data_IF_377529755123
#
_entry.id   IF_377529755123
#
_cell.length_a   1.000
_cell.length_b   1.000
_cell.length_c   1.000
_cell.angle_alpha   90.00
_cell.angle_beta   90.00
_cell.angle_gamma   90.00
#
_symmetry.space_group_name_H-M   'P 1'
#
loop_
_entity.id
_entity.type
_entity.pdbx_description
1 polymer ?
#
# COMPACT_ATOMS: atom_id res chain seq x y z
N UNK A 1 -0.55 1.37 23.46
CA UNK A 1 0.12 2.37 22.52
C UNK A 1 -1.42 3.27 21.51
N UNK A 2 -0.75 4.09 21.01
CA UNK A 2 -2.09 5.05 19.80
C UNK A 2 -1.66 4.19 18.57
N UNK A 3 -2.62 4.47 17.94
CA UNK A 3 -2.43 3.85 16.35
C UNK A 3 -1.47 4.38 15.59
N UNK A 4 -1.07 3.72 14.75
CA UNK A 4 0.66 4.31 14.11
C UNK A 4 -0.06 4.79 12.65
N UNK A 5 0.55 5.94 12.17
CA UNK A 5 0.85 6.16 10.68
C UNK A 5 1.87 5.40 9.71
N UNK A 6 1.39 5.25 8.77
CA UNK A 6 2.27 4.05 8.11
C UNK A 6 3.59 4.98 7.88
N UNK A 7 4.69 4.33 7.75
CA UNK A 7 6.12 4.86 7.74
C UNK A 7 6.57 5.37 6.47
N UNK A 8 6.86 6.86 7.02
CA UNK A 8 6.99 7.86 5.53
C UNK A 8 7.47 6.71 4.79
N UNK A 9 7.14 7.07 3.40
CA UNK A 9 8.07 6.36 2.34
C UNK A 9 7.98 4.84 1.46
N UNK A 10 6.49 4.44 2.71
CA UNK A 10 6.39 3.37 2.52
C UNK A 10 4.91 3.09 1.96
N UNK A 11 4.08 4.22 1.64
CA UNK A 11 2.27 4.13 1.37
C UNK A 11 2.38 2.96 0.17
N UNK A 12 3.33 3.80 -0.95
CA UNK A 12 3.23 3.04 -2.19
C UNK A 12 3.07 1.97 -2.23
N UNK A 13 4.25 1.36 -1.61
CA UNK A 13 4.19 -0.14 -1.63
C UNK A 13 3.28 -1.00 -0.71
N UNK A 14 2.68 -0.30 0.15
CA UNK A 14 1.68 -1.39 0.49
C UNK A 14 0.54 -0.96 -0.03
N UNK A 15 -0.02 0.30 -0.77
CA UNK A 15 -0.90 0.37 -1.88
C UNK A 15 -0.84 -0.63 -2.97
N UNK A 16 0.47 -0.91 -3.60
CA UNK A 16 0.61 -2.17 -4.53
C UNK A 16 0.59 -3.26 -3.70
N UNK A 17 0.98 -3.94 -2.67
CA UNK A 17 0.52 -4.78 -2.44
C UNK A 17 -0.68 -5.39 -2.18
N UNK A 18 -1.83 -4.66 -1.69
CA UNK A 18 -2.85 -4.45 -1.32
C UNK A 18 -3.71 -4.90 -2.70
N UNK A 19 -3.06 -4.15 -3.64
CA UNK A 19 -3.89 -4.14 -5.05
C UNK A 19 -3.61 -5.51 -5.66
N UNK A 20 -2.07 -5.96 -5.37
CA UNK A 20 -1.81 -6.90 -6.16
C UNK A 20 -2.12 -8.54 -5.46
N UNK A 21 -3.16 -8.37 -4.53
CA UNK A 21 -3.66 -9.93 -3.85
C UNK A 21 -5.09 -9.94 -4.74
N UNK A 22 -5.99 -8.23 -4.68
CA UNK A 22 -6.97 -8.63 -5.33
C UNK A 22 -7.45 -6.88 -6.01
N UNK A 23 -8.06 -6.60 -7.65
CA UNK A 23 -8.61 -5.20 -7.47
C UNK A 23 -9.16 -4.90 -6.04
N UNK A 24 -9.45 -3.33 -5.85
CA UNK A 24 -10.38 -3.09 -4.70
C UNK A 24 -10.73 -1.25 -5.22
N UNK A 25 -11.58 -0.94 -4.07
CA UNK A 25 -11.52 0.40 -4.44
C UNK A 25 -11.04 1.22 -3.08
N UNK A 26 -10.78 2.54 -3.29
CA UNK A 26 -9.82 2.97 -1.99
C UNK A 26 -9.93 2.84 -0.51
N UNK A 27 -11.16 2.54 -0.27
CA UNK A 27 -11.79 1.91 1.34
C UNK A 27 -11.24 0.73 1.15
N UNK A 28 -11.14 0.04 0.90
CA UNK A 28 -10.88 -1.43 0.45
C UNK A 28 -9.29 -1.79 0.68
N UNK A 29 -8.76 -0.60 0.04
CA UNK A 29 -7.15 -0.88 0.24
C UNK A 29 -6.92 -0.43 2.07
N UNK A 30 -7.72 0.71 2.33
CA UNK A 30 -7.33 1.29 3.59
C UNK A 30 -7.97 0.18 4.82
N UNK A 31 -8.90 -0.73 4.77
CA UNK A 31 -9.34 -2.00 5.46
C UNK A 31 -8.31 -2.97 5.56
N UNK A 32 -7.91 -3.22 4.36
CA UNK A 32 -6.80 -3.86 3.93
C UNK A 32 -5.32 -4.15 4.77
N UNK A 33 -5.17 -2.71 4.41
CA UNK A 33 -3.65 -2.28 4.86
C UNK A 33 -3.93 -2.82 6.73
N UNK A 34 -5.01 -2.18 7.54
CA UNK A 34 -5.29 -2.24 8.62
C UNK A 34 -5.66 -3.30 9.05
N UNK A 35 -6.27 -4.60 8.64
CA UNK A 35 -6.11 -5.41 9.14
C UNK A 35 -5.38 -6.44 9.27
N UNK A 36 -4.42 -6.61 7.60
CA UNK A 36 -3.42 -7.01 7.58
C UNK A 36 -2.46 -6.80 8.67
N UNK A 37 -1.92 -5.52 8.80
CA UNK A 37 -1.02 -4.93 10.12
C UNK A 37 -1.63 -4.99 11.70
N UNK A 38 -2.71 -5.66 11.14
CA UNK A 38 -3.54 -6.08 13.11
C UNK A 38 -3.57 -4.52 13.64
N UNK A 39 -4.25 -3.55 12.79
CA UNK A 39 -4.47 -2.58 13.21
C UNK A 39 -3.01 -1.51 13.85
N UNK A 40 -1.92 -1.96 13.48
CA UNK A 40 -0.77 -0.81 13.73
C UNK A 40 -0.95 0.47 13.15
N UNK A 41 -1.03 -0.19 12.07
CA UNK A 41 -1.06 1.18 10.92
C UNK A 41 -2.36 1.50 10.61
N UNK A 42 -2.47 3.06 10.33
CA UNK A 42 -4.40 3.57 10.05
C UNK A 42 -3.25 4.57 8.98
N UNK A 43 -4.54 4.30 8.29
CA UNK A 43 -4.32 5.23 6.62
C UNK A 43 -5.18 6.49 6.56
N UNK A 44 -3.88 7.49 6.82
CA UNK A 44 -4.59 8.84 6.12
C UNK A 44 -5.22 8.78 5.33
N UNK A 45 -6.79 9.39 4.85
CA UNK A 45 -7.37 9.33 3.77
C UNK A 45 -6.74 10.47 2.45
N UNK A 46 -6.41 11.39 3.28
CA UNK A 46 -5.55 12.55 1.72
C UNK A 46 -4.13 11.88 1.58
N UNK A 47 -3.36 11.14 2.27
CA UNK A 47 -2.07 10.24 2.08
C UNK A 47 -2.21 9.46 0.84
N UNK A 48 -3.54 8.61 0.88
CA UNK A 48 -3.97 7.58 0.31
C UNK A 48 -4.34 7.53 -1.38
N UNK A 49 -5.49 8.87 -1.01
CA UNK A 49 -5.51 9.34 -2.32
C UNK A 49 -4.75 9.55 -3.36
N UNK A 50 -3.61 10.72 -2.69
CA UNK A 50 -2.08 11.38 -3.17
C UNK A 50 -1.30 10.24 -3.54
N UNK A 51 -1.24 9.16 -3.16
CA UNK A 51 -0.68 7.97 -3.33
C UNK A 51 -1.15 6.72 -4.54
N UNK A 52 -2.73 7.23 -4.78
CA UNK A 52 -3.31 6.60 -5.56
C UNK A 52 -3.34 7.66 -6.76
N UNK A 53 -3.31 9.18 -7.44
CA UNK A 53 -2.88 9.92 -7.83
C UNK A 53 -1.41 9.75 -8.64
N UNK A 54 -0.47 9.53 -7.77
CA UNK A 54 0.69 9.38 -7.87
C UNK A 54 1.12 7.92 -8.59
N UNK A 55 0.89 7.35 -8.70
CA UNK A 55 0.87 5.64 -8.86
C UNK A 55 0.16 5.22 -10.08
N UNK A 56 -1.22 5.99 -9.86
CA UNK A 56 -1.73 5.85 -11.54
C UNK A 56 -0.94 6.67 -12.42
N UNK A 57 -0.52 7.84 -12.59
CA UNK A 57 0.41 8.67 -13.39
C UNK A 57 1.86 8.08 -13.58
N UNK A 58 2.13 7.71 -12.81
CA UNK A 58 3.15 6.67 -12.78
C UNK A 58 2.89 5.25 -13.60
N UNK A 59 1.75 5.05 -14.06
CA UNK A 59 1.50 3.59 -15.14
C UNK A 59 1.65 2.04 -14.07
N UNK A 60 1.46 2.72 -12.54
CA UNK A 60 1.45 1.22 -11.71
C UNK A 60 0.34 0.98 -11.34
N UNK A 61 -0.52 1.77 -11.28
CA UNK A 61 -1.66 0.93 -11.41
C UNK A 61 -3.27 1.57 -12.06
N UNK A 62 -3.91 0.52 -12.52
CA UNK A 62 -5.14 1.34 -13.41
C UNK A 62 -6.37 1.40 -12.79
N UNK A 63 -6.96 2.38 -13.31
CA UNK A 63 -8.78 2.24 -12.29
C UNK A 63 -9.85 2.43 -13.52
N UNK A 64 -10.99 2.17 -13.12
CA UNK A 64 -12.44 2.15 -13.51
C UNK A 64 -13.21 2.34 -12.93
N UNK A 65 -14.33 2.70 -13.28
CA UNK A 65 -15.53 2.87 -12.47
C UNK A 65 -16.36 1.83 -12.39
N UNK A 66 -16.58 1.11 -11.40
CA UNK A 66 -17.94 0.01 -11.21
C UNK A 66 -18.44 0.00 -10.42
N UNK A 67 -20.05 -0.24 -10.11
CA UNK A 67 -20.74 -0.78 -8.91
C UNK A 67 -20.54 -1.11 -8.49
N UNK A 68 -20.75 -0.51 -7.32
CA UNK A 68 -19.93 -1.33 -5.94
C UNK A 68 -21.18 -2.05 -5.51
N UNK A 69 -21.02 -2.86 -4.14
CA UNK A 69 -22.22 -4.08 -3.60
C UNK A 69 -23.15 -2.85 -3.36
N UNK A 70 -23.15 -1.48 -2.83
CA UNK A 70 -23.75 -0.96 -2.47
C UNK A 70 -25.15 -0.44 -3.68
N UNK A 71 -24.49 -0.61 -4.79
CA UNK A 71 -25.06 -0.09 -5.93
C UNK A 71 -24.87 1.67 -5.76
N UNK A 72 -23.30 1.79 -5.80
CA UNK A 72 -22.93 2.88 -5.44
C UNK A 72 -22.11 2.92 -7.03
N UNK A 73 -21.52 4.01 -7.94
CA UNK A 73 -20.18 4.28 -8.81
C UNK A 73 -19.43 4.34 -7.41
N UNK A 74 -18.02 3.71 -7.96
CA UNK A 74 -17.21 3.41 -6.96
C UNK A 74 -15.64 3.32 -7.89
N UNK A 75 -14.48 3.94 -7.91
CA UNK A 75 -13.10 3.83 -8.50
C UNK A 75 -12.62 2.30 -7.76
N UNK A 76 -12.42 1.51 -8.64
CA UNK A 76 -11.83 0.36 -8.72
C UNK A 76 -10.04 0.42 -8.97
N UNK A 77 -9.33 -0.37 -8.03
CA UNK A 77 -7.85 0.56 -8.76
C UNK A 77 -7.31 -1.35 -9.11
N UNK A 78 -6.53 -0.98 -9.96
CA UNK A 78 -5.41 -2.52 -10.31
C UNK A 78 -4.51 -2.77 -10.82
N UNK A 79 -3.56 -3.45 -10.40
CA UNK A 79 -2.26 -3.42 -10.37
C UNK A 79 -1.85 -3.88 -11.93
N UNK A 80 -0.55 -2.85 -12.43
CA UNK A 80 -0.64 -3.34 -13.53
C UNK A 80 0.55 -3.96 -13.69
N UNK A 81 1.24 -4.51 -14.70
CA UNK A 81 2.61 -5.51 -15.00
C UNK A 81 3.78 -4.47 -14.65
N UNK A 82 3.54 -3.20 -14.66
CA UNK A 82 4.63 -2.13 -14.27
C UNK A 82 4.96 -2.32 -12.98
N UNK A 83 3.21 -1.97 -12.37
CA UNK A 83 3.28 -2.22 -10.90
C UNK A 83 3.55 -3.36 -10.32
N UNK A 84 3.40 -4.80 -10.37
CA UNK A 84 3.83 -5.98 -10.13
C UNK A 84 5.76 -5.87 -9.98
N UNK A 85 6.08 -5.30 -10.99
CA UNK A 85 7.69 -5.21 -11.19
C UNK A 85 8.31 -3.90 -9.83
N UNK A 86 7.57 -3.02 -9.95
CA UNK A 86 7.77 -1.92 -9.03
C UNK A 86 7.81 -2.37 -7.21
N UNK A 87 6.30 -3.30 -7.11
CA UNK A 87 6.43 -3.98 -5.70
C UNK A 87 7.12 -4.79 -5.33
N UNK A 88 7.83 -5.69 -6.57
CA UNK A 88 9.04 -6.10 -6.06
C UNK A 88 10.35 -6.17 -5.56
N UNK A 89 10.36 -4.35 -6.45
CA UNK A 89 11.71 -4.10 -6.14
C UNK A 89 11.94 -3.34 -5.21
N UNK A 90 10.41 -3.15 -4.32
CA UNK A 90 10.35 -1.94 -2.84
C UNK A 90 10.33 -3.17 -2.16
N UNK A 91 9.91 -4.21 -2.28
CA UNK A 91 9.80 -5.27 -1.31
C UNK A 91 11.23 -5.84 -0.72
N UNK A 92 11.61 -5.67 -2.13
CA UNK A 92 13.39 -6.12 -1.89
C UNK A 92 14.54 -5.59 -0.98
N UNK A 93 13.80 -3.93 -1.65
CA UNK A 93 14.87 -3.11 -1.21
C UNK A 93 14.17 -3.07 0.64
N UNK A 94 13.10 -2.82 0.97
CA UNK A 94 12.49 -2.83 2.42
C UNK A 94 12.96 -4.34 3.02
N UNK A 95 13.10 -5.40 2.20
CA UNK A 95 13.40 -5.99 3.22
C UNK A 95 14.66 -6.30 3.80
N UNK A 96 15.38 -5.55 2.90
CA UNK A 96 16.97 -5.61 2.71
C UNK A 96 17.36 -4.75 4.16
N UNK A 97 16.71 -3.47 4.19
CA UNK A 97 16.82 -2.28 5.06
C UNK A 97 16.42 -3.15 6.14
N UNK A 98 15.33 -3.80 6.49
CA UNK A 98 14.69 -4.39 7.73
C UNK A 98 15.72 -5.06 8.32
N UNK A 99 16.65 -6.32 7.59
CA UNK A 99 17.77 -6.76 8.02
C UNK A 99 18.79 -6.16 8.39
N UNK A 100 19.03 -4.77 8.26
CA UNK A 100 20.21 -3.99 8.12
C UNK A 100 19.46 -3.55 9.22
N UNK A 101 18.79 -3.18 9.76
CA UNK A 101 18.40 -2.20 10.94
C UNK A 101 18.23 -3.61 12.70
N UNK A 102 17.90 -4.69 11.86
CA UNK A 102 17.61 -5.55 12.54
C UNK A 102 19.35 -5.92 13.17
N UNK A 103 20.29 -5.92 12.55
CA UNK A 103 21.53 -6.15 12.90
C UNK A 103 22.10 -5.38 14.00
N UNK A 104 21.08 -4.19 13.85
CA UNK A 104 22.32 -2.72 13.87
C UNK A 104 21.54 -2.90 15.63
N UNK A 105 20.04 -3.38 16.00
CA UNK A 105 19.85 -3.13 17.03
C UNK A 105 20.05 -4.51 17.97
N UNK A 106 20.53 -5.53 17.29
CA UNK A 106 21.29 -6.78 17.97
C UNK A 106 22.81 -6.54 17.94
N UNK A 107 23.48 -5.33 17.86
CA UNK A 107 24.62 -4.85 18.13
C UNK A 107 25.16 -4.95 19.14
N UNK A 108 26.12 -5.41 19.94
CA UNK A 108 26.97 -4.97 21.50
C UNK A 108 27.55 -4.21 21.10
N UNK A 109 28.28 -3.06 22.35
CA UNK A 109 29.37 -2.32 22.42
C UNK A 109 30.94 -3.10 23.37
#
# INVERSE_FOLDING_TARGET
MADTDVIQGTLDMLILKSLSLQPMHGFGVTQRIEQISKGVFKVNPGSLLLGFQRLEREGLIDAEWRMSENSRRAKYYSLTSKGRKQLKLDTDDWQRRVAAIARLLEAEA
#
